data_IF_605353753458
#
_entry.id   IF_605353753458
#
_cell.length_a   1.000
_cell.length_b   1.000
_cell.length_c   1.000
_cell.angle_alpha   90.00
_cell.angle_beta   90.00
_cell.angle_gamma   90.00
#
_symmetry.space_group_name_H-M   'P 1'
#
loop_
_entity.id
_entity.type
_entity.pdbx_description
1 polymer ?
#
# COMPACT_ATOMS: atom_id res chain seq x y z
N UNK A 1 19.84 -1.50 12.94
CA UNK A 1 20.36 -1.93 11.94
C UNK A 1 20.64 -0.69 11.54
N UNK A 2 22.35 -0.71 11.46
CA UNK A 2 22.97 -0.07 11.01
C UNK A 2 23.20 -0.40 9.42
N UNK A 3 22.79 0.67 8.20
CA UNK A 3 22.70 0.12 6.76
C UNK A 3 21.76 0.08 6.32
N UNK A 4 20.50 0.44 6.95
CA UNK A 4 18.60 -0.25 5.96
C UNK A 4 18.38 0.62 4.89
N UNK A 5 17.68 0.89 4.02
CA UNK A 5 17.78 1.44 3.03
C UNK A 5 16.16 2.57 3.90
N UNK A 6 16.62 3.92 3.59
CA UNK A 6 15.56 4.75 3.45
C UNK A 6 15.18 5.41 2.59
N UNK A 7 13.52 5.02 1.97
CA UNK A 7 13.19 5.86 0.93
C UNK A 7 13.46 7.11 0.70
N UNK A 8 12.99 7.79 1.54
CA UNK A 8 13.12 8.81 1.30
C UNK A 8 14.70 9.86 0.44
N UNK A 9 15.78 9.14 0.82
CA UNK A 9 17.30 9.78 0.72
C UNK A 9 17.32 8.70 -0.39
N UNK A 10 16.97 7.55 -0.81
CA UNK A 10 17.44 6.48 -1.56
C UNK A 10 16.84 7.37 -3.56
N UNK A 11 16.29 8.67 -3.56
CA UNK A 11 16.22 8.89 -4.52
C UNK A 11 16.23 7.87 -5.91
N UNK A 12 16.95 8.65 -6.92
CA UNK A 12 16.91 8.10 -8.10
C UNK A 12 17.56 6.22 -7.98
N UNK A 13 17.86 6.19 -6.50
CA UNK A 13 18.82 5.11 -6.47
C UNK A 13 17.45 3.60 -6.00
N UNK A 14 16.07 4.00 -6.29
CA UNK A 14 15.03 3.01 -6.08
C UNK A 14 14.31 3.75 -5.22
N UNK A 15 13.96 5.47 -4.67
CA UNK A 15 13.32 5.20 -3.54
C UNK A 15 11.96 6.08 -4.38
N UNK A 16 11.63 6.15 -5.24
CA UNK A 16 10.51 6.66 -6.37
C UNK A 16 9.27 5.71 -5.99
N UNK A 17 7.58 6.08 -5.49
CA UNK A 17 7.02 5.74 -5.61
C UNK A 17 6.23 6.12 -6.70
N UNK A 18 5.76 4.67 -7.64
CA UNK A 18 4.69 5.27 -8.52
C UNK A 18 3.57 3.98 -9.10
N UNK A 19 2.16 4.31 -8.92
CA UNK A 19 1.53 3.19 -8.85
C UNK A 19 1.57 2.54 -10.73
N UNK A 20 1.35 1.37 -10.81
CA UNK A 20 1.29 0.68 -12.08
C UNK A 20 0.80 1.08 -13.54
N UNK A 21 -0.49 1.96 -12.89
CA UNK A 21 -0.34 2.68 -14.09
C UNK A 21 -0.10 3.88 -14.74
N UNK A 22 0.90 4.43 -13.84
CA UNK A 22 1.56 5.71 -13.90
C UNK A 22 3.33 5.16 -14.66
N UNK A 23 3.80 3.67 -14.37
CA UNK A 23 4.46 3.24 -14.60
C UNK A 23 4.36 3.12 -16.16
N UNK A 24 3.11 2.60 -16.43
CA UNK A 24 2.73 1.99 -17.93
C UNK A 24 2.28 3.47 -18.67
N UNK A 25 1.80 4.10 -18.05
CA UNK A 25 1.80 5.46 -18.83
C UNK A 25 3.41 6.61 -19.37
N UNK A 26 4.19 5.84 -18.17
CA UNK A 26 5.48 6.95 -18.45
C UNK A 26 6.00 6.11 -19.56
N UNK A 27 5.83 4.24 -19.55
CA UNK A 27 6.51 3.66 -20.52
C UNK A 27 6.02 4.01 -21.93
N UNK A 28 4.64 4.19 -22.01
CA UNK A 28 4.15 4.51 -23.49
C UNK A 28 4.48 5.79 -23.81
N UNK A 29 4.40 6.74 -22.98
CA UNK A 29 5.00 8.07 -23.48
C UNK A 29 6.73 8.28 -23.86
N UNK A 30 7.33 7.52 -23.05
CA UNK A 30 8.75 7.46 -23.76
C UNK A 30 8.62 6.70 -24.76
N UNK A 31 8.37 5.07 -25.09
CA UNK A 31 8.21 4.57 -26.43
C UNK A 31 7.42 5.21 -27.49
N UNK A 32 6.40 6.38 -27.05
CA UNK A 32 5.72 6.97 -28.32
C UNK A 32 6.63 8.33 -28.70
N UNK A 33 7.76 9.03 -27.69
CA UNK A 33 9.02 9.68 -27.88
C UNK A 33 7.88 10.94 -28.07
N UNK A 34 7.08 11.28 -27.03
CA UNK A 34 6.49 12.31 -26.32
C UNK A 34 6.94 13.00 -25.29
N UNK A 35 7.71 12.46 -24.56
CA UNK A 35 8.43 12.86 -23.49
C UNK A 35 10.10 13.29 -23.67
N UNK A 36 10.73 12.66 -25.11
CA UNK A 36 11.83 13.23 -25.67
C UNK A 36 12.09 13.79 -27.02
N UNK A 37 13.33 14.16 -27.33
CA UNK A 37 13.71 14.81 -28.49
C UNK A 37 13.77 13.42 -29.70
N UNK A 38 13.46 13.30 -30.43
CA UNK A 38 13.81 11.94 -31.47
C UNK A 38 15.41 11.76 -31.08
N UNK A 39 15.99 12.52 -31.27
CA UNK A 39 17.43 12.32 -31.03
C UNK A 39 18.07 11.47 -29.81
N UNK A 40 17.21 12.05 -28.75
CA UNK A 40 17.97 11.84 -27.65
C UNK A 40 16.99 10.39 -27.51
N UNK A 41 16.07 10.16 -27.60
CA UNK A 41 15.57 8.57 -27.24
C UNK A 41 16.19 7.51 -28.13
N UNK A 42 16.56 8.01 -28.96
CA UNK A 42 17.72 7.09 -29.86
C UNK A 42 19.07 6.74 -28.99
N UNK A 43 19.11 7.40 -27.99
CA UNK A 43 20.43 6.94 -27.10
C UNK A 43 20.05 6.05 -26.40
N UNK A 44 18.62 5.71 -25.93
CA UNK A 44 18.42 4.49 -24.93
C UNK A 44 18.84 3.76 -25.60
N UNK A 45 18.58 3.14 -27.36
CA UNK A 45 19.21 2.26 -28.13
C UNK A 45 19.88 2.18 -28.17
N UNK A 46 20.84 3.31 -28.57
CA UNK A 46 22.09 2.78 -29.17
C UNK A 46 23.04 1.99 -28.42
N UNK A 47 23.75 1.36 -29.42
CA UNK A 47 24.26 -0.09 -29.35
C UNK A 47 25.87 0.27 -28.51
N UNK A 48 26.27 0.53 -27.49
CA UNK A 48 27.55 1.00 -27.05
C UNK A 48 28.65 0.50 -27.18
N UNK A 49 29.81 1.31 -27.82
CA UNK A 49 31.27 0.59 -28.26
C UNK A 49 31.76 -0.49 -27.44
N UNK A 50 31.19 -0.55 -26.82
CA UNK A 50 32.24 -1.71 -25.23
C UNK A 50 31.36 -2.73 -25.60
N UNK A 51 30.15 -2.96 -26.48
CA UNK A 51 29.67 -4.36 -26.49
C UNK A 51 29.99 -5.03 -27.44
N UNK A 52 30.73 -6.19 -26.72
CA UNK A 52 31.53 -7.35 -27.95
C UNK A 52 30.22 -7.35 -29.16
N UNK A 53 31.14 -8.45 -30.06
CA UNK A 53 30.16 -8.40 -31.07
C UNK A 53 29.49 -9.81 -31.48
N UNK A 54 28.43 -9.71 -31.46
CA UNK A 54 27.53 -11.21 -31.81
C UNK A 54 26.86 -11.00 -30.34
N UNK A 55 26.82 -10.05 -29.14
CA UNK A 55 26.25 -9.58 -28.08
C UNK A 55 25.00 -8.61 -28.79
N UNK A 56 23.74 -9.00 -28.56
CA UNK A 56 22.80 -8.58 -28.95
C UNK A 56 21.83 -7.59 -27.38
N UNK A 57 22.58 -8.09 -26.46
CA UNK A 57 22.02 -7.10 -25.31
C UNK A 57 23.10 -6.11 -24.53
N UNK A 58 22.53 -5.34 -23.92
CA UNK A 58 23.04 -3.94 -23.49
C UNK A 58 22.44 -3.04 -22.30
N UNK A 59 23.10 -2.44 -21.71
CA UNK A 59 22.47 -1.08 -20.82
C UNK A 59 22.73 -0.09 -21.18
N UNK A 60 21.55 0.82 -21.90
CA UNK A 60 21.47 1.45 -22.38
C UNK A 60 20.01 3.19 -21.45
N UNK A 61 20.86 3.49 -20.86
CA UNK A 61 20.68 5.26 -20.00
C UNK A 61 19.58 4.57 -18.76
N UNK A 62 19.72 3.84 -18.26
CA UNK A 62 19.01 2.96 -17.63
C UNK A 62 17.88 1.85 -17.70
N UNK A 63 18.20 1.41 -18.88
CA UNK A 63 17.09 0.41 -19.39
C UNK A 63 18.00 -0.76 -20.07
N UNK A 64 17.42 -2.40 -19.59
CA UNK A 64 18.00 -3.30 -20.22
C UNK A 64 17.56 -3.59 -21.93
N UNK A 65 18.34 -3.45 -23.03
CA UNK A 65 17.98 -3.58 -24.39
C UNK A 65 18.42 -4.81 -24.36
N UNK A 66 17.61 -5.41 -25.46
CA UNK A 66 17.66 -6.45 -26.17
C UNK A 66 17.34 -6.16 -27.80
N UNK A 67 18.39 -6.03 -28.75
CA UNK A 67 18.39 -6.32 -29.97
C UNK A 67 17.50 -7.82 -30.57
N UNK A 68 16.32 -7.46 -30.84
CA UNK A 68 15.46 -8.35 -31.97
C UNK A 68 15.19 -8.52 -33.62
N UNK A 69 15.37 -9.39 -34.00
CA UNK A 69 15.30 -8.85 -35.06
C UNK A 69 13.69 -8.34 -35.50
N UNK A 70 12.83 -8.44 -34.86
CA UNK A 70 11.85 -7.19 -35.05
C UNK A 70 11.43 -5.93 -34.03
N UNK A 71 12.72 -5.60 -33.69
CA UNK A 71 12.99 -4.40 -33.18
C UNK A 71 13.91 -4.51 -31.80
N UNK A 72 13.52 -3.54 -30.99
CA UNK A 72 14.12 -3.24 -29.31
C UNK A 72 13.18 -3.61 -28.29
N UNK A 73 13.71 -4.88 -27.58
CA UNK A 73 12.71 -5.12 -26.36
C UNK A 73 13.63 -4.17 -24.75
N UNK A 74 12.83 -3.50 -24.38
CA UNK A 74 13.42 -3.14 -23.39
C UNK A 74 12.65 -3.28 -21.94
N UNK A 75 13.53 -3.14 -21.10
CA UNK A 75 13.15 -3.32 -19.41
C UNK A 75 14.06 -3.20 -18.37
N UNK A 76 13.35 -2.37 -16.91
CA UNK A 76 14.48 -2.26 -15.76
C UNK A 76 13.41 -2.78 -14.89
N UNK A 77 14.21 -3.59 -14.26
CA UNK A 77 13.51 -4.72 -12.85
C UNK A 77 14.23 -3.75 -11.46
N UNK A 78 13.80 -3.55 -10.31
CA UNK A 78 14.15 -2.73 -9.04
C UNK A 78 13.73 -3.91 -7.75
N UNK A 79 14.53 -3.78 -6.90
CA UNK A 79 14.14 -4.90 -6.05
C UNK A 79 14.73 -4.40 -4.42
N UNK A 80 13.83 -4.36 -3.09
CA UNK A 80 14.38 -3.69 -1.96
C UNK A 80 13.77 -4.75 -1.14
N UNK A 81 14.56 -4.92 -0.13
CA UNK A 81 13.81 -6.06 0.66
C UNK A 81 12.32 -5.94 0.97
N UNK A 82 11.64 -7.04 1.06
CA UNK A 82 10.31 -6.89 1.11
C UNK A 82 9.28 -6.74 -0.31
N UNK A 83 9.87 -6.01 -1.51
CA UNK A 83 9.37 -5.77 -2.75
C UNK A 83 10.21 -5.73 -4.20
N UNK A 84 9.67 -5.87 -5.08
CA UNK A 84 10.26 -5.95 -6.43
C UNK A 84 9.49 -5.52 -7.00
N UNK A 85 10.18 -4.72 -8.24
CA UNK A 85 8.99 -4.60 -9.76
C UNK A 85 9.59 -4.23 -10.67
N UNK A 86 8.94 -4.21 -12.20
CA UNK A 86 9.70 -4.57 -13.26
C UNK A 86 8.74 -3.94 -14.34
N UNK A 87 9.80 -3.20 -15.02
CA UNK A 87 8.37 -2.34 -16.55
C UNK A 87 9.53 -3.10 -17.42
N UNK A 88 8.35 -3.68 -18.12
CA UNK A 88 8.85 -3.72 -19.56
C UNK A 88 8.02 -3.10 -20.95
N UNK A 89 8.77 -3.17 -21.91
CA UNK A 89 8.36 -3.14 -23.30
C UNK A 89 8.59 -3.56 -24.08
N UNK A 90 7.86 -4.50 -24.88
CA UNK A 90 7.72 -5.50 -26.04
C UNK A 90 7.87 -5.06 -27.26
N UNK A 91 8.67 -5.90 -28.17
CA UNK A 91 8.68 -5.46 -29.70
C UNK A 91 6.96 -5.44 -30.10
N UNK A 92 6.41 -6.25 -29.53
CA UNK A 92 4.65 -6.39 -30.49
C UNK A 92 3.67 -5.46 -29.77
N UNK A 93 4.28 -4.61 -29.39
CA UNK A 93 3.35 -3.34 -28.79
C UNK A 93 2.40 -3.54 -27.54
N UNK A 94 3.20 -4.19 -26.93
CA UNK A 94 2.80 -4.49 -25.46
C UNK A 94 4.06 -4.31 -24.59
N UNK A 95 3.40 -3.47 -23.44
CA UNK A 95 3.90 -2.84 -22.91
C UNK A 95 3.23 -3.10 -20.93
N UNK A 96 4.00 -3.33 -19.90
CA UNK A 96 3.43 -3.84 -18.72
C UNK A 96 4.48 -3.13 -17.84
N UNK A 97 3.88 -3.15 -16.71
CA UNK A 97 4.24 -2.62 -15.11
C UNK A 97 3.90 -3.64 -13.98
N UNK A 98 4.63 -3.92 -13.14
CA UNK A 98 4.43 -4.71 -12.56
C UNK A 98 4.66 -4.67 -10.97
N UNK A 99 4.51 -4.64 -9.86
CA UNK A 99 5.21 -4.77 -8.53
C UNK A 99 4.47 -6.00 -7.85
N UNK A 100 5.37 -6.09 -6.89
CA UNK A 100 4.81 -7.36 -5.53
C UNK A 100 5.38 -6.45 -4.40
N UNK A 101 5.06 -6.98 -3.53
CA UNK A 101 4.87 -6.76 -1.61
C UNK A 101 5.34 -8.21 -1.48
N UNK A 102 6.41 -8.94 -2.19
CA UNK A 102 7.03 -9.94 -1.80
C UNK A 102 8.56 -10.05 -2.42
N UNK A 103 9.50 -10.70 -2.39
CA UNK A 103 10.61 -10.67 -2.49
C UNK A 103 11.38 -12.04 -1.50
N UNK A 104 10.85 -13.51 -1.52
CA UNK A 104 11.82 -14.22 -1.41
C UNK A 104 13.19 -14.11 -0.64
N UNK A 105 13.53 -14.15 0.79
CA UNK A 105 14.40 -14.10 1.56
C UNK A 105 15.69 -15.44 0.92
N UNK A 106 15.18 -16.46 0.32
CA UNK A 106 16.37 -17.47 0.30
C UNK A 106 15.80 -17.77 -1.73
N UNK A 107 14.91 -17.56 -2.53
CA UNK A 107 15.34 -17.25 -3.80
C UNK A 107 16.16 -16.62 -4.33
N UNK A 108 16.88 -17.40 -5.87
CA UNK A 108 17.73 -16.90 -6.60
C UNK A 108 16.77 -15.64 -7.09
N UNK A 109 16.79 -14.07 -6.79
CA UNK A 109 16.36 -13.24 -7.11
C UNK A 109 15.79 -13.32 -9.40
N UNK A 110 16.41 -14.18 -9.99
CA UNK A 110 16.33 -13.98 -11.07
C UNK A 110 15.35 -14.77 -10.99
N UNK A 111 15.63 -16.22 -10.94
CA UNK A 111 14.49 -17.27 -10.98
C UNK A 111 12.54 -17.10 -10.54
N UNK A 112 13.13 -15.96 -9.59
CA UNK A 112 11.66 -15.32 -9.28
C UNK A 112 11.22 -14.17 -10.48
N UNK A 113 11.95 -13.72 -10.92
CA UNK A 113 11.82 -12.97 -12.21
C UNK A 113 11.21 -13.61 -13.41
N UNK A 114 12.30 -14.59 -13.39
CA UNK A 114 11.90 -15.47 -14.86
C UNK A 114 10.26 -16.63 -14.65
N UNK A 115 9.88 -16.67 -13.24
CA UNK A 115 9.19 -17.26 -13.05
C UNK A 115 7.42 -16.15 -13.78
N UNK A 116 7.90 -14.90 -12.86
CA UNK A 116 6.90 -13.84 -13.44
C UNK A 116 6.80 -13.26 -14.94
N UNK A 117 8.17 -13.24 -15.47
CA UNK A 117 8.16 -13.49 -17.07
C UNK A 117 7.86 -14.34 -17.91
N UNK A 118 7.50 -15.80 -17.43
CA UNK A 118 7.13 -16.74 -18.07
C UNK A 118 5.77 -16.45 -17.67
N UNK A 119 5.06 -16.32 -16.46
CA UNK A 119 3.89 -16.54 -16.05
C UNK A 119 2.98 -15.09 -17.18
N UNK A 120 3.18 -14.32 -17.22
CA UNK A 120 2.60 -13.01 -17.77
C UNK A 120 3.03 -13.25 -19.54
N UNK A 121 4.37 -13.52 -19.66
CA UNK A 121 3.68 -13.56 -21.60
C UNK A 121 3.02 -15.18 -22.01
N UNK A 122 2.97 -16.14 -21.19
CA UNK A 122 2.09 -17.16 -21.04
C UNK A 122 0.47 -16.42 -21.18
N UNK A 123 -0.21 -15.47 -20.00
CA UNK A 123 -1.38 -14.48 -20.21
C UNK A 123 -1.44 -13.54 -20.63
N UNK A 124 -0.58 -12.89 -21.57
CA UNK A 124 -0.36 -12.39 -22.66
C UNK A 124 -0.90 -12.72 -24.26
N UNK A 125 -0.19 -14.13 -24.18
CA UNK A 125 -0.71 -14.57 -25.27
C UNK A 125 -2.00 -15.56 -24.81
N UNK A 126 -2.66 -15.78 -24.05
CA UNK A 126 -4.03 -16.00 -23.61
C UNK A 126 -4.77 -15.07 -23.72
N UNK A 127 -4.78 -13.68 -23.87
CA UNK A 127 -5.30 -12.55 -24.26
C UNK A 127 -5.76 -12.22 -25.47
N UNK A 128 -7.11 -12.56 -25.96
CA UNK A 128 -7.63 -12.64 -26.89
C UNK A 128 -8.19 -11.27 -27.38
N UNK A 129 -8.78 -10.70 -26.17
CA UNK A 129 -10.25 -9.64 -26.21
C UNK A 129 -9.13 -8.54 -25.20
N UNK A 130 -8.77 -7.29 -25.91
CA UNK A 130 -8.48 -6.34 -25.51
C UNK A 130 -9.75 -4.91 -25.43
N UNK A 131 -9.68 -4.56 -24.52
CA UNK A 131 -10.39 -3.28 -23.91
C UNK A 131 -10.15 -2.53 -25.19
N UNK A 132 -11.61 -1.58 -25.85
CA UNK A 132 -11.15 -0.64 -27.05
C UNK A 132 -10.78 0.92 -26.67
N UNK A 133 -9.68 1.56 -27.01
CA UNK A 133 -9.38 2.74 -27.11
C UNK A 133 -8.17 3.20 -25.64
N UNK A 134 -8.15 4.28 -25.51
CA UNK A 134 -7.03 4.57 -24.68
C UNK A 134 -8.27 4.63 -23.14
N UNK A 135 -7.91 4.09 -21.75
CA UNK A 135 -8.06 4.14 -20.80
C UNK A 135 -7.50 5.19 -19.59
N UNK A 136 -5.83 5.12 -20.50
CA UNK A 136 -4.98 6.20 -19.45
C UNK A 136 -6.43 7.35 -19.09
N UNK A 137 -7.21 7.72 -19.52
CA UNK A 137 -8.08 8.91 -19.04
C UNK A 137 -8.91 8.38 -17.57
N UNK A 138 -9.10 7.33 -17.46
CA UNK A 138 -10.14 6.63 -16.34
C UNK A 138 -8.74 6.27 -15.67
N UNK A 139 -7.73 6.81 -15.16
CA UNK A 139 -6.98 6.52 -14.21
C UNK A 139 -6.16 7.60 -14.10
N UNK A 140 -5.70 8.71 -15.16
CA UNK A 140 -5.34 10.03 -15.24
C UNK A 140 -6.20 11.48 -15.45
N UNK A 141 -7.53 11.55 -14.69
CA UNK A 141 -8.24 12.52 -15.57
C UNK A 141 -7.72 13.98 -15.27
N UNK A 142 -6.32 14.11 -15.49
CA UNK A 142 -5.94 15.41 -15.52
C UNK A 142 -5.22 15.73 -13.91
N UNK A 143 -4.98 16.99 -14.09
CA UNK A 143 -5.02 17.64 -12.67
C UNK A 143 -5.94 17.74 -11.28
N UNK A 144 -7.14 17.41 -11.65
CA UNK A 144 -8.09 17.61 -10.76
C UNK A 144 -7.61 16.40 -9.61
N UNK A 145 -8.27 16.34 -8.90
CA UNK A 145 -8.19 15.19 -7.19
C UNK A 145 -9.03 13.98 -8.04
N UNK A 146 -8.25 13.07 -7.39
CA UNK A 146 -8.44 11.74 -7.66
C UNK A 146 -8.39 10.67 -6.67
N UNK A 147 -9.13 10.47 -6.24
CA UNK A 147 -8.93 8.95 -5.31
C UNK A 147 -9.06 7.71 -5.80
N UNK A 148 -8.11 6.80 -5.81
CA UNK A 148 -7.43 5.48 -6.47
C UNK A 148 -8.67 4.18 -5.86
N UNK A 149 -8.73 3.60 -7.15
CA UNK A 149 -9.67 2.54 -7.28
C UNK A 149 -8.99 1.48 -6.25
N UNK A 150 -10.01 1.07 -5.05
CA UNK A 150 -9.69 0.53 -3.40
C UNK A 150 -9.22 1.52 -2.68
N UNK A 151 -9.14 3.41 -3.44
CA UNK A 151 -8.32 3.83 -2.25
C UNK A 151 -8.80 4.11 -0.72
N UNK A 152 -10.05 3.66 -1.04
CA UNK A 152 -10.73 3.75 0.68
C UNK A 152 -10.59 2.81 1.55
N UNK A 153 -9.64 3.10 2.56
CA UNK A 153 -9.13 2.11 3.20
C UNK A 153 -9.26 2.30 4.61
N UNK A 154 -8.96 1.06 5.82
CA UNK A 154 -8.95 1.32 7.17
C UNK A 154 -8.07 2.37 7.39
N UNK A 155 -8.26 3.55 8.37
CA UNK A 155 -7.03 4.19 8.55
C UNK A 155 -5.73 3.75 9.42
N UNK A 156 -6.46 2.64 9.95
CA UNK A 156 -5.13 1.51 10.69
C UNK A 156 -4.53 1.08 10.40
N UNK A 157 -5.13 -0.11 9.11
CA UNK A 157 -4.63 -1.26 8.90
C UNK A 157 -4.13 -1.10 7.11
N UNK A 158 -4.42 0.12 7.06
CA UNK A 158 -4.28 0.75 5.61
C UNK A 158 -5.07 -0.57 4.75
N UNK A 159 -6.01 -1.78 4.54
CA UNK A 159 -6.04 -2.43 3.96
C UNK A 159 -7.67 -1.97 3.51
N UNK A 160 -7.98 -2.10 1.96
CA UNK A 160 -9.33 -2.10 1.74
C UNK A 160 -10.17 -2.96 1.88
N UNK A 161 -11.50 -2.68 2.21
CA UNK A 161 -12.82 -3.82 2.38
C UNK A 161 -14.07 -2.94 3.34
N UNK A 162 -14.40 -3.21 4.28
CA UNK A 162 -15.91 -2.46 5.06
C UNK A 162 -14.85 -1.59 5.81
N UNK A 163 -15.77 -0.59 6.40
CA UNK A 163 -15.29 0.67 7.08
C UNK A 163 -16.78 0.42 8.26
N UNK A 164 -16.61 1.24 9.26
CA UNK A 164 -17.41 1.22 10.19
C UNK A 164 -17.60 2.87 10.32
N UNK A 165 -19.17 2.91 10.09
CA UNK A 165 -19.61 4.21 10.80
C UNK A 165 -19.05 4.45 12.08
N UNK A 166 -18.60 6.45 11.81
CA UNK A 166 -17.83 6.70 12.81
C UNK A 166 -16.35 6.32 12.95
N UNK A 167 -16.05 5.33 12.19
CA UNK A 167 -14.38 4.98 12.35
C UNK A 167 -13.23 5.73 11.16
N UNK A 168 -12.53 6.39 11.91
CA UNK A 168 -11.32 6.97 10.42
C UNK A 168 -11.03 5.82 9.55
N UNK A 169 -11.00 6.74 8.05
CA UNK A 169 -10.60 6.07 7.04
C UNK A 169 -9.67 6.81 6.35
N UNK A 170 -8.85 6.44 5.17
CA UNK A 170 -7.29 7.26 4.43
C UNK A 170 -8.22 6.91 3.31
N UNK A 171 -8.13 7.95 2.36
CA UNK A 171 -8.39 7.85 1.29
C UNK A 171 -7.13 7.77 0.45
N UNK A 172 -6.75 7.19 -0.64
CA UNK A 172 -5.51 7.40 -0.97
C UNK A 172 -5.40 7.89 -2.21
N UNK A 173 -5.14 8.61 -3.39
CA UNK A 173 -4.97 9.18 -4.48
C UNK A 173 -3.90 10.35 -5.19
N UNK A 174 -4.72 11.42 -5.19
CA UNK A 174 -3.20 11.85 -6.16
C UNK A 174 -4.16 13.55 -6.06
N UNK A 175 -3.51 14.61 -5.66
CA UNK A 175 -4.02 16.19 -5.94
C UNK A 175 -5.00 16.17 -4.98
N UNK A 176 -4.78 15.62 -3.58
CA UNK A 176 -5.86 15.69 -2.58
C UNK A 176 -5.70 16.86 -2.00
N UNK A 177 -4.32 17.18 -1.36
CA UNK A 177 -4.05 18.14 -0.43
C UNK A 177 -5.17 19.31 -0.69
N UNK A 178 -5.80 20.00 0.70
CA UNK A 178 -6.52 20.87 1.06
C UNK A 178 -7.68 21.17 0.01
N UNK A 179 -7.94 20.01 -0.53
CA UNK A 179 -9.27 19.63 -1.30
C UNK A 179 -10.41 19.50 -0.31
N UNK A 180 -12.19 19.41 -0.34
CA UNK A 180 -12.93 19.00 0.94
C UNK A 180 -13.38 18.03 0.38
N UNK A 181 -13.30 16.92 1.48
CA UNK A 181 -13.77 15.66 1.70
C UNK A 181 -15.43 15.52 1.46
N UNK A 182 -16.28 14.69 0.87
CA UNK A 182 -17.34 14.29 1.24
C UNK A 182 -17.66 12.56 1.48
N UNK A 183 -18.75 12.52 2.37
CA UNK A 183 -19.46 11.12 2.44
C UNK A 183 -20.86 11.15 2.38
N UNK A 184 -21.20 10.32 1.50
CA UNK A 184 -22.92 10.67 0.74
C UNK A 184 -23.16 11.73 0.60
N UNK A 185 -22.02 12.89 0.10
CA UNK A 185 -22.50 14.43 -0.74
C UNK A 185 -22.76 15.68 1.13
N UNK A 186 -22.24 14.38 2.15
CA UNK A 186 -22.17 15.10 3.41
C UNK A 186 -20.71 15.65 3.80
N UNK A 187 -20.29 17.03 3.80
CA UNK A 187 -19.14 17.52 3.99
C UNK A 187 -18.47 16.88 5.47
N UNK A 188 -16.94 16.59 5.24
CA UNK A 188 -16.56 15.85 6.44
C UNK A 188 -15.11 16.54 6.59
N UNK A 189 -14.84 16.99 7.94
CA UNK A 189 -13.22 17.82 8.02
C UNK A 189 -12.25 16.83 7.92
N UNK A 190 -11.43 17.31 7.32
CA UNK A 190 -10.53 16.03 7.19
C UNK A 190 -9.10 15.97 8.98
N UNK A 191 -9.14 14.80 8.83
CA UNK A 191 -8.32 14.58 10.39
C UNK A 191 -6.67 14.73 9.62
N UNK A 192 -6.75 14.41 8.33
CA UNK A 192 -5.19 14.79 7.86
C UNK A 192 -5.35 14.92 5.92
N UNK A 193 -5.14 15.94 5.79
CA UNK A 193 -4.80 16.19 4.65
C UNK A 193 -3.36 16.10 3.98
N UNK A 194 -2.94 15.57 2.91
CA UNK A 194 -1.85 15.39 1.86
C UNK A 194 -2.09 15.22 0.66
N UNK A 195 -0.79 15.60 -0.33
CA UNK A 195 -0.90 15.52 -1.98
C UNK A 195 -1.55 14.44 -2.37
N UNK A 196 -1.07 13.08 -1.58
CA UNK A 196 -1.59 11.78 -2.02
C UNK A 196 -2.98 11.07 -1.29
N UNK A 197 -2.79 11.48 -0.22
CA UNK A 197 -4.09 10.84 1.35
C UNK A 197 -4.65 11.99 1.72
N UNK A 198 -6.07 11.54 1.71
CA UNK A 198 -6.74 12.34 2.62
C UNK A 198 -7.61 11.28 3.69
N UNK A 199 -6.99 11.65 5.36
CA UNK A 199 -7.86 10.54 6.34
C UNK A 199 -9.06 11.84 7.41
N UNK A 200 -9.96 11.07 6.59
CA UNK A 200 -11.50 11.31 7.20
C UNK A 200 -12.23 10.51 8.32
N UNK A 201 -13.07 10.92 9.05
CA UNK A 201 -14.14 10.46 9.75
C UNK A 201 -15.73 10.21 9.04
N UNK A 202 -15.92 8.48 8.93
CA UNK A 202 -16.98 8.31 8.33
C UNK A 202 -17.87 9.03 9.45
N UNK A 203 -18.90 9.82 8.86
CA UNK A 203 -20.00 9.55 9.28
C UNK A 203 -20.86 8.81 10.39
N UNK A 204 -21.65 9.06 11.48
CA UNK A 204 -21.68 8.02 12.25
C UNK A 204 -23.52 7.66 11.60
N UNK A 205 -23.70 8.10 10.89
CA UNK A 205 -25.50 8.07 10.07
C UNK A 205 -25.02 7.30 8.38
N UNK A 206 -23.97 7.36 8.36
CA UNK A 206 -23.36 6.31 7.25
C UNK A 206 -23.86 5.02 7.10
N UNK A 207 -24.29 4.09 6.75
CA UNK A 207 -24.86 2.56 6.71
C UNK A 207 -24.75 2.21 5.03
N UNK A 208 -24.74 0.71 4.64
CA UNK A 208 -24.28 0.32 3.60
C UNK A 208 -23.46 1.17 2.50
N UNK A 209 -23.37 0.64 1.29
CA UNK A 209 -22.58 0.92 0.26
C UNK A 209 -22.42 3.13 0.06
N UNK A 210 -21.74 3.14 0.92
CA UNK A 210 -21.17 4.96 1.03
C UNK A 210 -20.40 5.00 0.12
N UNK A 211 -20.36 6.46 -0.42
CA UNK A 211 -19.90 7.15 -1.63
C UNK A 211 -18.85 7.93 -0.90
N UNK A 212 -17.96 7.78 -1.15
CA UNK A 212 -16.27 9.04 -0.85
C UNK A 212 -15.40 9.80 -2.27
N UNK A 213 -15.80 10.83 -1.74
CA UNK A 213 -15.29 12.10 -2.63
C UNK A 213 -14.30 13.10 -2.28
N UNK A 214 -13.43 13.36 -2.97
CA UNK A 214 -12.47 14.40 -2.58
C UNK A 214 -12.45 15.36 -3.66
N UNK A 215 -12.37 16.86 -3.43
CA UNK A 215 -12.70 17.96 -4.28
C UNK A 215 -12.81 17.61 -5.65
N UNK A 216 -14.14 16.97 -5.77
CA UNK A 216 -15.09 16.44 -6.95
C UNK A 216 -14.09 15.30 -7.79
N UNK A 217 -13.38 14.96 -7.12
CA UNK A 217 -13.21 13.73 -7.81
C UNK A 217 -14.30 12.92 -8.12
N UNK A 218 -14.11 11.75 -8.71
CA UNK A 218 -15.43 10.49 -8.74
C UNK A 218 -15.30 9.81 -7.50
N UNK A 219 -16.65 9.60 -7.41
CA UNK A 219 -16.78 8.76 -5.94
C UNK A 219 -15.97 7.58 -6.27
N UNK A 220 -15.79 7.00 -5.02
CA UNK A 220 -15.21 5.81 -4.83
C UNK A 220 -15.92 4.66 -3.27
N UNK A 221 -16.25 3.77 -3.42
CA UNK A 221 -17.30 3.53 -2.60
C UNK A 221 -16.88 2.56 -1.86
N UNK A 222 -17.18 2.63 -0.54
CA UNK A 222 -16.69 1.03 0.27
C UNK A 222 -18.02 1.11 1.49
N UNK A 223 -17.98 -0.12 1.74
CA UNK A 223 -19.47 -0.76 2.48
C UNK A 223 -18.65 -0.38 3.87
N UNK A 224 -20.17 0.32 4.41
CA UNK A 224 -20.32 0.95 5.67
C UNK A 224 -20.67 -0.29 6.66
N UNK A 225 -20.18 -0.79 7.99
CA UNK A 225 -20.51 -1.57 8.84
C UNK A 225 -20.62 -1.28 10.15
N UNK A 226 -21.01 -1.42 11.05
CA UNK A 226 -21.20 -1.15 12.73
C UNK A 226 -19.90 -1.47 13.03
N UNK A 227 -19.43 -2.67 12.65
CA UNK A 227 -17.86 -3.25 13.22
C UNK A 227 -17.02 -3.41 11.78
N UNK A 228 -15.80 -2.49 11.64
CA UNK A 228 -14.80 -2.99 10.88
C UNK A 228 -13.49 -2.52 11.34
N UNK A 229 -12.77 -3.64 11.97
CA UNK A 229 -11.73 -2.75 13.00
C UNK A 229 -10.44 -2.94 12.64
N UNK A 230 -9.64 -2.00 12.46
CA UNK A 230 -8.27 -1.87 12.27
C UNK A 230 -7.04 -2.04 13.37
N UNK A 231 -5.90 -1.94 13.69
CA UNK A 231 -5.70 -1.91 15.12
C UNK A 231 -4.28 -1.10 14.56
N UNK A 232 -4.31 0.30 15.19
CA UNK A 232 -2.81 0.66 15.07
C UNK A 232 -1.47 0.35 15.29
N UNK A 233 -0.31 0.91 13.84
CA UNK A 233 0.56 -0.19 14.27
C UNK A 233 1.84 0.53 14.62
N UNK A 234 3.47 1.01 14.92
CA UNK A 234 3.94 1.45 15.50
C UNK A 234 4.39 1.76 13.66
N UNK A 235 4.75 1.11 12.85
CA UNK A 235 5.03 0.94 11.60
C UNK A 235 3.66 1.29 10.34
N UNK A 236 2.65 1.73 11.29
CA UNK A 236 1.78 2.81 10.30
C UNK A 236 0.80 2.33 9.18
N UNK A 237 1.33 0.54 9.26
CA UNK A 237 0.80 0.14 8.35
C UNK A 237 0.51 -1.34 7.90
N UNK A 238 -0.36 -1.90 9.73
CA UNK A 238 -1.16 -2.62 9.80
C UNK A 238 -0.33 -3.87 10.32
N UNK A 239 0.61 -3.39 10.40
CA UNK A 239 1.42 -5.16 10.18
C UNK A 239 2.40 -4.76 11.63
N UNK A 240 2.50 -6.05 12.22
CA UNK A 240 3.85 -5.82 13.40
C UNK A 240 3.45 -5.21 14.67
N UNK A 241 4.03 -4.91 15.59
CA UNK A 241 4.02 -4.19 17.02
C UNK A 241 2.96 -3.26 16.99
N UNK A 242 2.05 -3.27 17.68
CA UNK A 242 0.75 -2.19 18.07
C UNK A 242 1.31 -0.85 18.22
N UNK A 243 0.30 -0.33 18.14
CA UNK A 243 0.84 1.10 19.01
C UNK A 243 0.28 1.12 20.34
N UNK A 244 0.87 0.71 21.76
CA UNK A 244 0.52 0.08 22.32
C UNK A 244 1.37 -0.07 23.88
N UNK A 245 0.65 0.50 24.88
CA UNK A 245 1.24 1.41 26.11
C UNK A 245 1.19 -0.36 27.03
N UNK A 246 1.97 -0.45 28.21
CA UNK A 246 1.99 -1.22 28.72
C UNK A 246 1.03 -0.53 30.20
N UNK A 247 1.12 -1.53 31.00
CA UNK A 247 0.04 -1.18 32.48
C UNK A 247 0.89 0.23 33.05
N UNK A 248 2.66 0.32 32.98
CA UNK A 248 2.96 1.25 33.46
C UNK A 248 2.88 3.01 32.53
N UNK A 249 2.65 2.94 31.42
CA UNK A 249 2.61 3.52 30.16
C UNK A 249 3.71 4.14 29.30
N UNK A 250 4.97 2.78 29.68
CA UNK A 250 5.73 2.67 28.55
C UNK A 250 5.29 1.66 27.69
N UNK A 251 6.03 1.79 26.68
CA UNK A 251 5.80 1.52 25.06
C UNK A 251 5.77 -0.03 24.96
N UNK A 252 4.86 -0.48 24.23
CA UNK A 252 4.78 -2.34 24.12
C UNK A 252 5.63 -2.38 23.58
N UNK A 253 7.44 -3.21 23.62
CA UNK A 253 8.03 -3.87 22.85
C UNK A 253 8.73 -5.03 23.21
N UNK A 254 9.79 -5.17 21.90
CA UNK A 254 9.93 -6.59 22.55
C UNK A 254 11.26 -6.35 23.92
N UNK A 255 11.67 -5.05 23.67
CA UNK A 255 12.63 -4.93 25.05
C UNK A 255 12.27 -4.49 26.44
N UNK A 256 10.53 -4.42 26.03
CA UNK A 256 9.65 -3.49 27.30
C UNK A 256 8.34 -4.53 27.20
N UNK A 257 8.27 -5.95 27.28
CA UNK A 257 7.38 -6.63 27.04
C UNK A 257 6.35 -6.43 28.25
N UNK A 258 4.93 -6.54 28.14
CA UNK A 258 3.63 -6.69 29.14
C UNK A 258 3.87 -7.81 29.42
N UNK A 259 3.78 -7.93 31.25
CA UNK A 259 3.65 -9.34 31.76
C UNK A 259 2.24 -9.83 31.63
N UNK A 260 2.32 -11.51 31.65
CA UNK A 260 0.93 -12.34 31.42
C UNK A 260 -0.05 -11.68 32.01
N UNK A 261 -1.36 -11.34 32.39
CA UNK A 261 -2.46 -10.92 33.29
C UNK A 261 -2.13 -9.45 33.52
N UNK A 262 -1.10 -8.77 32.53
CA UNK A 262 -0.91 -7.45 33.15
C UNK A 262 -2.13 -6.52 32.00
N UNK A 263 -2.44 -5.08 32.37
CA UNK A 263 -2.85 -4.65 31.48
C UNK A 263 -2.37 -3.63 30.35
N UNK A 264 -2.55 -3.90 29.29
CA UNK A 264 -1.64 -2.79 27.87
C UNK A 264 -3.24 -2.10 27.07
N UNK A 265 -3.07 -1.05 26.74
CA UNK A 265 -3.34 0.10 26.09
C UNK A 265 -3.27 -0.62 24.52
N UNK A 266 -4.26 0.06 23.55
CA UNK A 266 -4.13 0.05 22.81
C UNK A 266 -4.72 0.66 21.50
N UNK A 267 -4.91 1.50 20.27
CA UNK A 267 -4.88 2.46 19.99
C UNK A 267 -5.72 1.65 18.47
N UNK A 268 -7.26 1.82 18.41
CA UNK A 268 -7.60 0.97 17.03
C UNK A 268 -9.07 2.38 16.02
N UNK A 269 -9.30 1.93 15.24
CA UNK A 269 -10.10 2.05 14.51
C UNK A 269 -11.63 1.17 14.00
N UNK A 270 -12.83 1.79 14.08
CA UNK A 270 -13.83 0.92 13.56
C UNK A 270 -14.24 -0.12 13.99
N UNK A 271 -14.06 -0.20 15.69
CA UNK A 271 -13.68 -1.36 16.68
C UNK A 271 -15.59 -1.62 17.18
N UNK A 272 -16.14 -2.30 16.60
CA UNK A 272 -17.60 -2.48 17.80
C UNK A 272 -18.07 -2.57 19.12
N UNK A 273 -18.70 -2.18 19.32
CA UNK A 273 -19.12 -1.48 20.99
C UNK A 273 -20.07 -2.66 21.31
N UNK A 274 -19.95 -3.76 22.42
CA UNK A 274 -18.53 -3.89 22.80
C UNK A 274 -17.44 -4.43 21.54
N UNK A 275 -16.33 -4.55 22.16
CA UNK A 275 -15.22 -5.29 21.13
C UNK A 275 -15.17 -6.69 21.59
N UNK A 276 -14.73 -7.58 20.89
CA UNK A 276 -14.33 -9.37 21.02
C UNK A 276 -12.70 -8.80 20.65
N UNK A 277 -11.90 -9.33 21.98
CA UNK A 277 -10.29 -8.95 21.89
C UNK A 277 -9.59 -10.38 22.13
N UNK A 278 -8.82 -10.87 21.28
CA UNK A 278 -8.12 -12.31 21.45
C UNK A 278 -6.28 -12.05 21.37
N UNK A 279 -6.10 -12.82 22.25
CA UNK A 279 -4.21 -12.39 22.59
C UNK A 279 -3.74 -14.08 22.31
N UNK A 280 -2.84 -13.83 21.25
CA UNK A 280 -2.20 -15.48 21.01
C UNK A 280 -3.61 -16.33 20.96
N UNK A 281 -4.73 -16.06 20.31
CA UNK A 281 -6.00 -17.04 20.30
C UNK A 281 -6.96 -16.70 20.96
N UNK A 282 -6.01 -16.57 22.30
CA UNK A 282 -6.84 -16.90 23.20
C UNK A 282 -8.08 -15.52 23.77
N UNK A 283 -8.79 -15.56 24.65
CA UNK A 283 -9.71 -14.02 24.63
C UNK A 283 -9.21 -13.34 25.48
N UNK A 284 -8.84 -12.10 25.72
CA UNK A 284 -8.78 -11.29 26.45
C UNK A 284 -9.93 -10.55 27.03
N UNK A 285 -10.06 -10.15 28.65
CA UNK A 285 -10.73 -9.08 29.15
C UNK A 285 -10.61 -7.73 28.99
N UNK A 286 -11.51 -7.07 28.29
CA UNK A 286 -11.72 -5.57 27.87
C UNK A 286 -11.89 -4.65 28.82
N UNK A 287 -11.27 -4.39 29.49
CA UNK A 287 -11.48 -3.05 30.87
C UNK A 287 -12.14 -1.68 30.31
N UNK A 288 -12.01 -1.40 29.41
CA UNK A 288 -11.91 -0.04 28.68
C UNK A 288 -12.22 0.00 27.25
N UNK A 289 -13.21 0.10 26.43
CA UNK A 289 -12.80 0.58 25.37
C UNK A 289 -13.95 2.23 24.63
N UNK A 290 -13.61 2.97 24.45
CA UNK A 290 -14.13 4.37 24.10
C UNK A 290 -13.34 5.24 23.12
N UNK A 291 -13.85 6.18 22.31
CA UNK A 291 -12.79 7.41 21.87
C UNK A 291 -12.09 7.88 22.70
N UNK A 292 -10.84 7.93 21.91
CA UNK A 292 -9.33 8.10 22.24
C UNK A 292 -8.76 9.07 22.96
N UNK A 293 -9.11 9.76 24.66
CA UNK A 293 -8.54 10.98 24.45
C UNK A 293 -7.42 11.79 23.88
N UNK A 294 -7.65 13.26 23.42
CA UNK A 294 -6.47 13.71 22.96
C UNK A 294 -6.38 13.16 21.76
N UNK A 295 -6.61 12.12 20.82
CA UNK A 295 -6.14 11.45 19.48
C UNK A 295 -7.28 12.15 18.61
N UNK A 296 -7.13 12.37 17.26
CA UNK A 296 -8.59 12.78 16.45
C UNK A 296 -9.92 11.97 16.45
N UNK A 297 -10.81 12.40 16.32
CA UNK A 297 -12.22 11.38 16.43
C UNK A 297 -12.44 10.13 15.22
N UNK A 298 -12.79 9.48 16.00
CA UNK A 298 -12.76 7.64 15.35
C UNK A 298 -11.65 7.10 15.13
N UNK A 299 -10.66 7.38 15.95
CA UNK A 299 -9.33 6.95 16.78
C UNK A 299 -10.15 6.20 18.36
N UNK A 300 -9.92 4.88 18.53
CA UNK A 300 -10.62 4.38 19.63
C UNK A 300 -9.57 4.07 20.56
N UNK A 301 -9.48 4.00 21.90
CA UNK A 301 -8.70 3.55 23.11
C UNK A 301 -9.43 2.28 23.56
N UNK A 302 -8.62 0.80 23.82
CA UNK A 302 -8.74 -0.43 24.29
C UNK A 302 -7.99 -0.60 25.50
N UNK A 303 -8.56 -0.41 26.98
CA UNK A 303 -7.54 -1.30 27.55
C UNK A 303 -7.93 -2.54 27.53
N UNK A 304 -7.04 -3.80 27.63
CA UNK A 304 -7.48 -4.98 28.04
C UNK A 304 -6.35 -5.61 28.90
N UNK A 305 -6.70 -6.79 29.95
CA UNK A 305 -6.08 -7.55 30.49
C UNK A 305 -5.15 -8.70 29.28
N UNK A 306 -4.69 -8.86 29.34
CA UNK A 306 -3.76 -9.60 28.56
C UNK A 306 -4.16 -11.34 29.26
N UNK A 307 -4.23 -12.32 28.79
CA UNK A 307 -4.71 -13.78 29.37
C UNK A 307 -3.30 -14.28 30.40
N UNK A 308 -3.44 -14.60 31.50
CA UNK A 308 -2.89 -15.14 32.45
C UNK A 308 -1.77 -16.19 31.77
N UNK A 309 -2.03 -16.95 30.88
CA UNK A 309 -0.92 -17.82 30.26
C UNK A 309 -0.69 -17.36 28.89
N UNK A 310 0.57 -16.85 28.70
CA UNK A 310 1.09 -16.25 27.25
C UNK A 310 2.31 -16.75 27.24
N UNK A 311 2.78 -17.32 26.00
CA UNK A 311 4.15 -17.80 25.64
C UNK A 311 4.70 -16.37 25.56
N UNK A 312 6.09 -16.47 26.05
CA UNK A 312 6.89 -14.82 25.88
C UNK A 312 7.54 -15.05 24.34
N UNK A 313 7.43 -13.77 24.21
CA UNK A 313 7.26 -13.27 22.99
C UNK A 313 6.36 -12.33 21.97
N UNK A 314 6.37 -12.39 20.55
CA UNK A 314 4.99 -11.75 20.23
C UNK A 314 3.77 -12.36 20.20
N UNK A 315 2.86 -12.35 20.44
CA UNK A 315 1.75 -12.39 20.93
C UNK A 315 0.87 -11.96 19.86
N UNK A 316 -0.15 -12.61 19.31
CA UNK A 316 -0.87 -11.76 17.63
C UNK A 316 -1.91 -11.02 18.52
N UNK A 317 -2.63 -10.42 18.14
CA UNK A 317 -3.17 -9.39 18.91
C UNK A 317 -4.63 -9.29 17.29
N UNK A 318 -6.19 -9.47 17.62
CA UNK A 318 -6.90 -8.99 17.03
C UNK A 318 -8.19 -8.67 18.00
N UNK A 319 -9.06 -7.85 16.84
CA UNK A 319 -10.54 -7.28 16.92
C UNK A 319 -11.08 -8.16 16.13
N UNK A 320 -12.45 -9.25 17.18
CA UNK A 320 -13.26 -10.07 15.96
C UNK A 320 -12.77 -10.90 14.56
N UNK A 321 -11.33 -10.02 13.94
CA UNK A 321 -10.87 -10.87 13.10
C UNK A 321 -9.79 -11.09 13.20
N UNK A 322 -9.11 -12.09 12.46
CA UNK A 322 -7.45 -12.20 12.98
C UNK A 322 -6.37 -11.41 11.98
N UNK A 323 -5.67 -10.76 12.48
CA UNK A 323 -4.71 -9.35 12.17
C UNK A 323 -3.45 -9.79 12.49
N UNK A 324 -2.27 -9.67 11.77
CA UNK A 324 -1.27 -9.73 12.02
C UNK A 324 -0.13 -8.65 12.60
N UNK A 325 -1.03 -8.25 13.41
CA UNK A 325 -0.34 -7.23 14.66
C UNK A 325 -0.03 -8.01 15.80
N UNK A 326 0.90 -7.58 16.57
CA UNK A 326 1.37 -7.79 17.56
C UNK A 326 1.40 -7.04 19.12
N UNK A 327 1.39 -7.89 20.10
CA UNK A 327 2.25 -7.15 20.88
C UNK A 327 3.49 -8.13 21.61
N UNK A 328 4.37 -7.05 22.88
CA UNK A 328 5.17 -8.10 23.28
C UNK A 328 5.14 -8.42 24.65
N UNK A 329 5.00 -9.71 25.09
CA UNK A 329 4.54 -10.44 25.97
C UNK A 329 5.86 -11.26 26.49
N UNK A 330 5.66 -10.99 28.32
CA UNK A 330 7.19 -11.38 29.27
C UNK A 330 6.05 -12.74 30.35
#
# INVERSE_FOLDING_TARGET
VYGTFNIRIFESGGGWLASMPDLVRFLVALDGNTLLRPETARLITERPPYVRAGVDSWYGLGWGIVNTRFGFRWDHDGALPGTAAWVFRGVNGVSFAIAVNHLPDNEVLLAFFEEVQSGLGASLLATSNWPAGDLFPAYFPGAGPRIANGGVVNAASLRPGPVAAGSAVTLFGVNLAGQPARVNGTLVEPLWSGPDQVTVRVPLSAQGNARFEVGGSRAETAMVQDSAPGIFTNSRNGYGAAAALNQDGSVNSAERPAAAGSVIVIYATGVGIPPSVTVAGQPAEVLYAAPAPGLPAGVQQINLRLPAMLTPGAAKLSLGAPSEVTVAVR
#
